data_IF_897844370930
#
_entry.id   IF_897844370930
#
_cell.length_a   1.000
_cell.length_b   1.000
_cell.length_c   1.000
_cell.angle_alpha   90.00
_cell.angle_beta   90.00
_cell.angle_gamma   90.00
#
_symmetry.space_group_name_H-M   'P 1'
#
loop_
_entity.id
_entity.type
_entity.pdbx_description
1 polymer ?
#
# COMPACT_ATOMS: atom_id res chain seq x y z
N UNK A 1 -29.53 17.64 -13.81
CA UNK A 1 -29.29 16.05 -13.32
C UNK A 1 -27.52 16.23 -13.26
N UNK A 2 -27.00 15.81 -12.18
CA UNK A 2 -25.76 16.88 -11.84
C UNK A 2 -24.33 15.34 -12.15
N UNK A 3 -23.74 15.53 -13.38
CA UNK A 3 -22.88 14.53 -13.07
C UNK A 3 -21.32 15.03 -12.86
N UNK A 4 -21.52 14.58 -11.27
CA UNK A 4 -19.94 14.26 -10.41
C UNK A 4 -19.17 13.70 -11.31
N UNK A 5 -18.13 14.44 -12.49
CA UNK A 5 -17.09 13.67 -12.85
C UNK A 5 -16.02 13.56 -12.02
N UNK A 6 -15.61 12.40 -11.65
CA UNK A 6 -14.97 11.93 -10.51
C UNK A 6 -13.32 12.45 -11.38
N UNK A 7 -13.08 13.05 -10.51
CA UNK A 7 -11.41 13.80 -11.58
C UNK A 7 -10.44 13.22 -10.46
N UNK A 8 -9.76 11.95 -11.07
CA UNK A 8 -8.33 11.48 -10.82
C UNK A 8 -7.02 12.18 -11.15
N UNK A 9 -6.81 12.99 -9.54
CA UNK A 9 -5.79 14.18 -9.86
C UNK A 9 -4.55 12.39 -10.08
N UNK A 10 -4.35 12.40 -10.78
CA UNK A 10 -2.81 11.37 -11.26
C UNK A 10 -1.91 12.54 -11.08
N UNK A 11 -1.14 12.56 -9.88
CA UNK A 11 0.41 13.46 -9.97
C UNK A 11 1.31 13.12 -11.08
N UNK A 12 1.21 14.23 -11.90
CA UNK A 12 2.27 14.38 -13.35
C UNK A 12 3.62 14.19 -12.96
N UNK A 13 4.16 14.09 -11.81
CA UNK A 13 5.52 14.27 -11.55
C UNK A 13 6.27 13.09 -10.53
N UNK A 14 5.71 11.72 -10.90
CA UNK A 14 6.07 10.36 -11.23
C UNK A 14 7.12 10.38 -12.81
N UNK A 15 8.31 10.58 -12.46
CA UNK A 15 9.07 10.65 -13.63
C UNK A 15 9.29 9.21 -14.23
N UNK A 16 8.48 9.79 -15.36
CA UNK A 16 8.10 8.64 -16.62
C UNK A 16 9.40 7.60 -16.75
N UNK A 17 9.69 6.84 -15.79
CA UNK A 17 10.51 5.27 -16.15
C UNK A 17 9.54 4.68 -17.05
N UNK A 18 9.52 4.86 -17.72
CA UNK A 18 8.59 4.32 -18.99
C UNK A 18 9.50 2.88 -19.61
N UNK A 19 10.11 2.11 -18.89
CA UNK A 19 11.05 1.50 -19.64
C UNK A 19 11.33 -0.11 -18.68
N UNK A 20 10.94 0.29 -17.61
CA UNK A 20 11.36 -1.19 -16.43
C UNK A 20 10.20 -2.15 -16.43
N UNK A 21 10.01 -3.08 -16.65
CA UNK A 21 9.36 -4.49 -16.37
C UNK A 21 8.60 -4.22 -14.62
N UNK A 22 7.44 -4.13 -15.03
CA UNK A 22 7.04 -4.21 -13.65
C UNK A 22 6.86 -4.98 -12.50
N UNK A 23 7.30 -6.61 -13.50
CA UNK A 23 7.90 -7.64 -12.67
C UNK A 23 9.81 -7.72 -12.25
N UNK A 24 10.09 -6.56 -12.73
CA UNK A 24 11.80 -6.41 -12.32
C UNK A 24 11.92 -6.17 -10.63
N UNK A 25 12.51 -7.14 -10.08
CA UNK A 25 12.84 -7.38 -9.09
C UNK A 25 13.63 -6.61 -8.45
N UNK A 26 13.71 -5.42 -7.70
CA UNK A 26 14.49 -4.78 -6.76
C UNK A 26 14.69 -4.49 -5.31
N UNK A 27 16.16 -5.16 -5.00
CA UNK A 27 16.37 -5.82 -3.35
C UNK A 27 14.59 -6.39 -3.00
N UNK A 28 14.64 -7.28 -3.78
CA UNK A 28 13.45 -8.33 -2.88
C UNK A 28 11.83 -7.97 -3.50
N UNK A 29 12.02 -6.61 -3.87
CA UNK A 29 10.68 -5.78 -4.29
C UNK A 29 10.33 -5.91 -5.63
N UNK A 30 9.42 -6.19 -5.97
CA UNK A 30 8.16 -5.81 -7.43
C UNK A 30 8.56 -4.43 -7.57
N UNK A 31 9.23 -4.19 -8.71
CA UNK A 31 9.01 -2.81 -8.87
C UNK A 31 7.63 -2.20 -9.18
N UNK A 32 6.48 -2.93 -9.41
CA UNK A 32 5.02 -2.38 -9.34
C UNK A 32 4.88 -1.95 -7.89
N UNK A 33 5.25 -2.32 -6.64
CA UNK A 33 4.95 -2.36 -5.39
C UNK A 33 5.54 -1.32 -4.80
N UNK A 34 6.89 -0.70 -5.54
CA UNK A 34 7.61 0.20 -5.25
C UNK A 34 7.24 1.32 -5.50
N UNK A 35 6.25 1.04 -6.95
CA UNK A 35 5.46 2.28 -7.86
C UNK A 35 4.72 2.91 -6.48
N UNK A 36 3.70 1.52 -6.28
CA UNK A 36 2.81 1.83 -5.53
C UNK A 36 3.27 2.28 -4.20
N UNK A 37 3.70 2.29 -3.45
CA UNK A 37 4.68 3.02 -2.15
C UNK A 37 4.51 4.17 -2.33
N UNK A 38 5.08 4.58 -3.46
CA UNK A 38 5.34 6.15 -4.16
C UNK A 38 4.47 7.00 -4.61
N UNK A 39 2.97 5.96 -4.85
CA UNK A 39 2.00 6.76 -6.11
C UNK A 39 0.73 6.68 -4.84
N UNK A 40 -0.53 5.75 -4.99
CA UNK A 40 -1.43 5.96 -4.79
C UNK A 40 -1.23 5.50 -2.85
N UNK A 41 -0.06 4.74 -2.53
CA UNK A 41 0.48 4.39 -1.08
C UNK A 41 1.12 5.16 -0.26
N UNK A 42 1.77 6.87 -1.06
CA UNK A 42 2.44 7.40 -0.53
C UNK A 42 1.90 8.00 0.92
N UNK A 43 0.55 8.35 1.06
CA UNK A 43 0.23 9.64 2.34
C UNK A 43 0.23 8.24 3.25
N UNK A 44 0.32 6.93 3.25
CA UNK A 44 0.01 6.17 4.51
C UNK A 44 1.41 5.76 4.70
N UNK A 45 2.09 5.48 3.88
CA UNK A 45 3.66 4.93 3.67
C UNK A 45 4.89 5.82 4.48
N UNK A 46 4.15 7.43 4.12
CA UNK A 46 5.01 8.42 4.83
C UNK A 46 4.84 8.38 6.26
N UNK A 47 3.69 7.77 6.71
CA UNK A 47 3.13 8.40 7.96
C UNK A 47 3.66 6.89 9.15
N UNK A 48 4.06 5.85 8.35
CA UNK A 48 4.60 4.62 9.03
C UNK A 48 5.97 5.11 9.39
N UNK A 49 5.73 4.45 11.05
CA UNK A 49 7.27 4.84 11.77
C UNK A 49 8.20 3.62 11.25
N UNK A 50 9.17 3.82 10.88
CA UNK A 50 10.31 3.00 10.22
C UNK A 50 10.96 1.95 12.01
N UNK A 51 10.85 0.44 11.21
CA UNK A 51 10.78 -0.68 11.75
C UNK A 51 12.12 -1.36 11.90
N UNK A 52 13.43 -2.00 12.65
CA UNK A 52 13.90 -2.46 11.92
C UNK A 52 13.73 -3.68 11.01
N UNK A 53 14.73 -3.90 10.02
CA UNK A 53 14.26 -4.87 8.69
C UNK A 53 13.42 -4.23 7.91
N UNK A 54 12.51 -2.91 7.83
CA UNK A 54 12.10 -2.36 6.80
C UNK A 54 12.67 -1.77 5.56
N UNK A 55 12.73 -1.69 4.72
CA UNK A 55 13.23 -0.68 3.33
C UNK A 55 12.50 1.00 3.14
N UNK A 56 13.42 1.74 3.66
CA UNK A 56 12.89 3.37 3.28
C UNK A 56 13.20 3.22 1.75
N UNK A 57 12.41 3.45 0.92
CA UNK A 57 12.33 4.54 -0.53
C UNK A 57 12.32 6.09 -0.39
N UNK A 58 13.53 6.48 -0.84
CA UNK A 58 13.56 7.93 -1.30
C UNK A 58 13.19 8.63 -2.75
N UNK A 59 13.31 9.73 -2.92
CA UNK A 59 12.72 10.68 -4.23
C UNK A 59 12.60 9.62 -5.57
N UNK A 60 14.16 8.94 -5.65
CA UNK A 60 14.52 8.14 -6.58
C UNK A 60 14.11 6.88 -7.22
N UNK A 61 12.99 6.09 -7.63
CA UNK A 61 12.98 4.80 -7.73
C UNK A 61 13.44 4.33 -9.04
N UNK A 62 14.07 2.97 -8.78
CA UNK A 62 14.55 1.94 -7.18
C UNK A 62 15.82 2.38 -6.85
N UNK A 63 16.93 3.68 -7.43
CA UNK A 63 18.17 3.57 -6.77
C UNK A 63 18.50 4.29 -5.56
N UNK A 64 17.15 5.02 -4.69
CA UNK A 64 16.93 5.44 -3.54
C UNK A 64 16.76 4.31 -2.45
N UNK A 65 16.92 3.47 -2.37
CA UNK A 65 16.64 2.16 -1.74
C UNK A 65 17.27 1.95 -0.26
N UNK A 66 17.20 2.05 1.30
CA UNK A 66 18.12 2.18 1.94
C UNK A 66 17.33 0.82 3.37
N UNK A 67 17.91 0.14 3.99
CA UNK A 67 17.56 -0.72 4.71
C UNK A 67 17.19 0.42 6.49
N UNK A 68 16.54 -0.57 6.58
CA UNK A 68 16.29 0.34 8.35
C UNK A 68 17.04 -0.55 9.25
N UNK A 69 17.81 -0.25 9.63
CA UNK A 69 19.19 -1.07 10.85
C UNK A 69 18.24 -0.62 12.48
N UNK A 70 19.39 -1.30 13.74
CA UNK A 70 18.82 -0.67 14.97
C UNK A 70 19.54 0.12 15.33
N UNK A 71 19.82 1.44 16.07
CA UNK A 71 18.02 2.01 16.32
C UNK A 71 17.47 2.27 14.93
N UNK A 72 16.19 2.43 14.86
CA UNK A 72 15.52 3.02 13.38
C UNK A 72 15.70 4.70 13.72
N UNK A 73 16.53 5.12 12.19
CA UNK A 73 16.31 6.41 12.49
C UNK A 73 15.12 7.17 12.01
N UNK A 74 15.25 8.18 12.00
CA UNK A 74 13.64 9.30 11.35
C UNK A 74 13.47 9.32 9.75
N UNK A 75 12.07 9.27 9.35
CA UNK A 75 11.87 9.22 8.01
C UNK A 75 12.78 10.46 7.61
N UNK A 76 13.08 11.04 6.45
CA UNK A 76 13.43 11.98 6.17
C UNK A 76 12.17 12.88 5.61
N UNK A 77 11.84 14.12 5.00
CA UNK A 77 11.15 14.43 3.40
C UNK A 77 10.99 14.02 2.18
N UNK A 78 9.84 13.65 1.91
CA UNK A 78 9.53 12.66 0.72
C UNK A 78 10.50 11.14 0.55
N UNK A 79 10.53 10.71 1.52
CA UNK A 79 11.12 9.14 2.20
C UNK A 79 9.60 8.77 2.41
N UNK A 80 9.77 7.50 2.07
CA UNK A 80 8.35 6.61 2.45
C UNK A 80 9.51 5.42 2.89
N UNK A 81 8.41 4.60 3.90
CA UNK A 81 8.33 3.24 4.05
C UNK A 81 7.58 2.01 3.31
N UNK A 82 8.66 1.36 2.74
CA UNK A 82 8.66 0.10 2.42
C UNK A 82 7.96 -1.34 3.17
N UNK A 83 6.99 -1.03 3.95
CA UNK A 83 6.55 -2.49 4.69
C UNK A 83 7.06 -3.85 3.68
N UNK A 84 7.54 -5.15 4.54
CA UNK A 84 7.50 -6.33 4.25
C UNK A 84 6.61 -6.65 4.24
N UNK A 85 5.81 -8.40 3.53
CA UNK A 85 4.62 -8.52 3.43
C UNK A 85 3.96 -9.15 4.89
N UNK A 86 5.21 -9.45 6.04
CA UNK A 86 4.89 -9.53 7.40
C UNK A 86 4.28 -8.93 8.14
N UNK A 87 4.91 -6.99 7.60
CA UNK A 87 4.26 -6.19 8.16
C UNK A 87 2.65 -5.29 7.93
N UNK A 88 2.58 -5.75 6.62
CA UNK A 88 1.34 -5.50 5.91
C UNK A 88 0.48 -6.73 6.49
N UNK A 89 0.83 -8.02 6.33
CA UNK A 89 -0.05 -8.88 7.75
C UNK A 89 -0.37 -8.06 8.64
N UNK A 90 0.43 -7.59 9.27
CA UNK A 90 0.39 -7.42 10.61
C UNK A 90 -0.46 -5.82 11.04
N UNK A 91 -0.24 -5.25 10.05
CA UNK A 91 -1.32 -3.58 9.62
C UNK A 91 -2.86 -4.34 9.32
N UNK A 92 -2.68 -4.94 8.33
CA UNK A 92 -4.04 -5.72 8.11
C UNK A 92 -4.69 -6.46 9.18
N UNK A 93 -4.21 -6.97 9.97
CA UNK A 93 -5.12 -7.78 11.57
C UNK A 93 -5.58 -6.33 12.10
N UNK A 94 -4.77 -5.36 12.48
CA UNK A 94 -5.23 -4.36 12.91
C UNK A 94 -6.81 -3.87 12.38
N UNK A 95 -7.19 -4.14 10.96
CA UNK A 95 -7.99 -4.04 10.58
C UNK A 95 -8.99 -4.86 10.14
N UNK A 96 -8.70 -6.02 9.96
CA UNK A 96 -9.59 -7.21 9.21
C UNK A 96 -9.42 -8.06 10.94
N UNK A 97 -10.48 -9.53 10.57
CA UNK A 97 -10.56 -10.24 11.64
C UNK A 97 -9.84 -11.58 11.00
N UNK A 98 -9.59 -12.04 9.99
CA UNK A 98 -9.19 -13.11 9.47
C UNK A 98 -8.19 -11.72 7.89
N UNK A 99 -7.08 -12.57 7.66
CA UNK A 99 -6.41 -12.13 6.39
C UNK A 99 -5.95 -13.39 5.66
N UNK A 100 -6.23 -13.35 4.30
CA UNK A 100 -5.63 -14.80 3.93
C UNK A 100 -5.06 -14.46 2.50
N UNK A 101 -3.64 -14.94 2.52
CA UNK A 101 -3.00 -14.83 0.65
C UNK A 101 -2.79 -16.05 0.29
N UNK A 102 -3.07 -16.16 -1.12
CA UNK A 102 -3.84 -17.37 -1.59
C UNK A 102 -2.26 -16.92 -2.62
N UNK A 103 -2.02 -18.05 -2.71
CA UNK A 103 -0.94 -18.16 -4.46
C UNK A 103 -0.95 -18.65 -5.40
N UNK A 104 -1.42 -18.43 -6.68
CA UNK A 104 -1.24 -18.94 -8.03
C UNK A 104 -0.25 -18.85 -8.60
N UNK A 105 -0.38 -19.76 -9.71
CA UNK A 105 1.08 -19.96 -10.52
C UNK A 105 1.55 -18.67 -11.00
N UNK A 106 0.73 -17.41 -11.04
CA UNK A 106 1.17 -16.79 -11.91
C UNK A 106 0.59 -15.07 -11.41
N UNK A 107 -0.35 -15.29 -9.85
CA UNK A 107 -0.80 -14.34 -9.18
C UNK A 107 -1.02 -14.34 -7.71
N UNK A 108 -1.34 -13.36 -6.82
CA UNK A 108 -1.41 -13.22 -5.58
C UNK A 108 -3.17 -13.13 -5.39
N UNK A 109 -3.54 -13.50 -4.49
CA UNK A 109 -5.09 -12.97 -4.25
C UNK A 109 -4.41 -12.54 -2.00
N UNK A 110 -4.74 -11.32 -1.90
CA UNK A 110 -5.09 -10.75 -0.26
C UNK A 110 -6.76 -11.08 -0.51
N UNK A 111 -6.95 -11.61 0.53
CA UNK A 111 -8.45 -11.58 0.91
C UNK A 111 -8.30 -11.07 2.29
N UNK A 112 -9.40 -10.40 2.61
CA UNK A 112 -9.55 -9.89 4.10
C UNK A 112 -11.19 -9.84 4.73
N UNK A 113 -11.34 -10.29 5.87
CA UNK A 113 -12.92 -10.28 6.26
C UNK A 113 -12.63 -10.23 7.87
N UNK A 114 -14.39 -9.38 7.85
CA UNK A 114 -14.54 -8.96 9.71
C UNK A 114 -15.34 -9.87 10.03
N UNK A 115 -15.30 -9.72 11.15
CA UNK A 115 -15.79 -10.95 12.27
C UNK A 115 -16.79 -11.79 12.01
N UNK A 116 -17.94 -11.02 10.79
CA UNK A 116 -19.05 -11.84 10.37
C UNK A 116 -18.59 -11.96 9.04
N UNK A 117 -17.43 -12.90 8.86
CA UNK A 117 -16.86 -13.22 7.91
C UNK A 117 -16.86 -12.73 6.32
N UNK A 118 -18.05 -11.03 6.25
CA UNK A 118 -18.31 -10.35 5.40
C UNK A 118 -16.89 -10.44 5.10
N UNK A 119 -16.61 -10.36 2.95
CA UNK A 119 -15.09 -9.67 3.13
C UNK A 119 -15.05 -8.13 2.86
N UNK A 120 -14.65 -7.87 3.36
CA UNK A 120 -13.53 -5.89 3.55
C UNK A 120 -12.43 -5.77 2.05
N UNK A 121 -11.93 -6.80 1.46
CA UNK A 121 -11.05 -6.78 0.17
C UNK A 121 -11.03 -7.80 -0.16
N UNK A 122 -10.88 -7.79 -1.38
CA UNK A 122 -10.61 -9.20 -2.43
C UNK A 122 -9.55 -8.49 -3.08
N UNK A 123 -8.20 -8.57 -3.57
CA UNK A 123 -6.82 -7.99 -4.28
C UNK A 123 -6.65 -9.28 -4.75
N UNK A 124 -6.31 -9.14 -6.41
CA UNK A 124 -5.50 -9.71 -6.59
C UNK A 124 -3.94 -9.27 -7.64
N UNK A 125 -3.16 -9.90 -7.44
CA UNK A 125 -1.99 -8.60 -7.92
C UNK A 125 -0.53 -10.06 -8.01
N UNK A 126 0.15 -9.50 -9.23
CA UNK A 126 1.05 -10.53 -9.62
C UNK A 126 2.07 -10.65 -8.19
N UNK A 127 2.13 -9.61 -7.02
CA UNK A 127 3.34 -9.81 -6.35
C UNK A 127 1.99 -9.90 -4.37
N UNK A 128 3.02 -10.75 -3.38
CA UNK A 128 2.00 -10.85 -2.39
C UNK A 128 2.06 -9.56 -1.41
N UNK A 129 3.40 -8.42 -1.62
CA UNK A 129 3.29 -7.44 -0.74
C UNK A 129 2.01 -6.14 -1.82
N UNK A 130 1.99 -6.42 -3.28
CA UNK A 130 1.41 -5.28 -3.18
C UNK A 130 -0.14 -5.66 -3.59
N UNK A 131 -0.30 -7.29 -3.39
CA UNK A 131 -2.27 -7.82 -2.94
C UNK A 131 -2.33 -7.31 -1.59
N UNK A 132 -1.30 -7.40 -0.86
CA UNK A 132 -1.12 -6.77 0.72
C UNK A 132 -1.60 -5.40 0.92
N UNK A 133 -0.56 -4.88 0.50
CA UNK A 133 -0.48 -2.88 0.09
C UNK A 133 -1.81 -2.32 0.02
N UNK A 134 -2.44 -2.78 -1.49
CA UNK A 134 -3.70 -2.58 -2.00
C UNK A 134 -4.99 -3.11 -1.42
N UNK A 135 -5.27 -4.11 -0.55
CA UNK A 135 -6.12 -4.52 0.49
C UNK A 135 -6.18 -3.35 1.64
N UNK A 136 -4.89 -3.03 1.79
CA UNK A 136 -4.60 -2.42 3.32
C UNK A 136 -5.32 -0.52 2.86
N UNK A 137 -5.02 -0.43 1.75
CA UNK A 137 -5.30 1.07 1.59
C UNK A 137 -6.98 1.12 1.14
N UNK A 138 -7.37 0.10 0.44
CA UNK A 138 -8.80 -0.10 -0.16
C UNK A 138 -9.81 -0.43 1.45
N UNK A 139 -9.45 -1.14 2.60
CA UNK A 139 -9.77 -1.15 3.84
C UNK A 139 -10.12 0.71 4.38
N UNK A 140 -8.59 1.06 4.78
CA UNK A 140 -8.93 2.09 5.03
C UNK A 140 -9.52 3.24 4.04
N UNK A 141 -9.55 3.47 3.24
CA UNK A 141 -10.47 4.64 2.84
C UNK A 141 -11.83 4.44 2.36
N UNK A 142 -12.21 3.15 2.57
CA UNK A 142 -13.74 2.31 2.74
C UNK A 142 -14.09 3.46 4.14
N UNK A 143 -13.07 2.91 5.19
CA UNK A 143 -13.59 3.44 6.47
C UNK A 143 -13.53 4.79 6.60
N UNK A 144 -12.29 5.61 6.00
CA UNK A 144 -12.65 7.37 5.89
C UNK A 144 -13.78 7.72 5.35
N UNK A 145 -14.28 6.89 4.64
CA UNK A 145 -15.93 7.21 3.76
C UNK A 145 -16.84 6.75 4.71
N UNK A 146 -16.96 5.62 4.96
CA UNK A 146 -17.97 5.71 5.81
C UNK A 146 -18.65 6.35 7.31
N UNK A 147 -16.94 6.62 7.63
CA UNK A 147 -16.86 7.83 8.30
C UNK A 147 -17.07 9.32 8.43
N UNK A 148 -16.92 9.52 7.03
CA UNK A 148 -17.38 10.69 6.28
C UNK A 148 -18.92 10.72 6.17
N UNK A 149 -19.57 9.93 5.81
CA UNK A 149 -20.65 9.86 5.76
C UNK A 149 -21.78 9.65 6.75
N UNK A 150 -21.37 9.19 7.80
CA UNK A 150 -21.69 9.40 9.09
C UNK A 150 -21.93 10.36 9.69
N UNK A 151 -20.97 11.30 10.05
CA UNK A 151 -20.53 12.69 10.33
C UNK A 151 -21.42 13.84 9.24
N UNK A 152 -21.93 13.22 7.85
CA UNK A 152 -22.94 14.37 7.02
C UNK A 152 -24.37 14.03 7.75
N UNK A 153 -24.58 12.82 8.12
CA UNK A 153 -25.88 12.24 8.14
C UNK A 153 -26.49 12.93 9.75
N UNK A 154 -25.69 13.40 10.77
CA UNK A 154 -25.92 13.96 12.16
C UNK A 154 -25.51 15.45 11.77
N UNK A 155 -25.69 16.17 10.70
CA UNK A 155 -25.79 17.72 10.81
C UNK A 155 -27.00 18.68 9.87
#
# INVERSE_FOLDING_TARGET
MDSSQIRIHTNPNIGADKRRDPDEVINGFAYSYLRLCRGQGYEFASQLTPQPGDWILGETVPDDMRMVFDPPGELQEKEVVVPTLSRLVQLLRGEAHAVVIDCYPDDFACMCFNEGSFSLANIVSRNPEEAAFRALLFIMSEKKAQEAASAHSHG
#
